data_IF_171439009004
#
_entry.id   IF_171439009004
#
_cell.length_a   1.000
_cell.length_b   1.000
_cell.length_c   1.000
_cell.angle_alpha   90.00
_cell.angle_beta   90.00
_cell.angle_gamma   90.00
#
_symmetry.space_group_name_H-M   'P 1'
#
loop_
_entity.id
_entity.type
_entity.pdbx_description
1 polymer ?
#
# COMPACT_ATOMS: atom_id res chain seq x y z
N UNK A 1 -40.27 22.55 10.13
CA UNK A 1 -39.73 23.68 10.18
C UNK A 1 -38.38 23.05 9.28
N UNK A 2 -38.43 24.04 8.45
CA UNK A 2 -37.35 23.63 6.87
C UNK A 2 -36.40 24.03 7.46
N UNK A 3 -35.13 23.18 7.23
CA UNK A 3 -33.79 23.52 7.61
C UNK A 3 -33.19 24.81 6.82
N UNK A 4 -32.16 25.35 7.31
CA UNK A 4 -31.79 26.36 6.14
C UNK A 4 -30.54 26.16 4.87
N UNK A 5 -31.44 26.35 3.78
CA UNK A 5 -30.79 25.82 2.42
C UNK A 5 -28.87 26.42 2.79
N UNK A 6 -28.27 25.85 2.74
CA UNK A 6 -26.60 26.17 2.55
C UNK A 6 -26.89 27.15 1.26
N UNK A 7 -26.56 28.51 1.45
CA UNK A 7 -26.38 29.71 0.34
C UNK A 7 -25.39 29.46 -0.32
N UNK A 8 -24.78 28.43 -0.18
CA UNK A 8 -23.55 28.56 -1.67
C UNK A 8 -23.80 28.56 -2.85
N UNK A 9 -23.54 29.77 -3.58
CA UNK A 9 -24.10 30.06 -5.26
C UNK A 9 -23.11 28.85 -5.86
N UNK A 10 -23.85 27.88 -6.44
CA UNK A 10 -22.52 27.04 -7.38
C UNK A 10 -21.94 27.62 -8.24
N UNK A 11 -22.23 28.80 -8.26
CA UNK A 11 -21.60 30.15 -9.17
C UNK A 11 -20.06 30.30 -8.85
N UNK A 12 -20.03 30.22 -7.76
CA UNK A 12 -18.43 30.62 -7.16
C UNK A 12 -17.67 29.09 -6.65
N UNK A 13 -18.13 28.17 -7.11
CA UNK A 13 -17.16 26.81 -7.36
C UNK A 13 -16.74 26.60 -8.58
N UNK A 14 -15.28 26.53 -9.30
CA UNK A 14 -14.66 26.62 -10.22
C UNK A 14 -14.73 25.06 -11.01
N UNK A 15 -14.90 24.18 -9.93
CA UNK A 15 -15.12 22.89 -10.58
C UNK A 15 -16.87 22.46 -10.59
N UNK A 16 -17.36 23.53 -10.76
CA UNK A 16 -18.75 23.58 -10.92
C UNK A 16 -19.05 23.41 -12.32
N UNK A 17 -19.66 22.13 -13.05
CA UNK A 17 -19.81 22.00 -14.38
C UNK A 17 -20.61 23.20 -15.09
N UNK A 18 -21.78 23.42 -14.49
CA UNK A 18 -22.84 24.46 -14.89
C UNK A 18 -22.43 25.97 -14.46
N UNK A 19 -23.73 27.05 -14.92
CA UNK A 19 -23.03 28.28 -14.58
C UNK A 19 -24.21 28.37 -13.25
N UNK A 20 -25.18 27.34 -13.12
CA UNK A 20 -26.50 27.41 -11.81
C UNK A 20 -27.09 26.30 -11.42
N UNK A 21 -27.91 25.87 -10.50
CA UNK A 21 -28.86 24.89 -10.18
C UNK A 21 -28.98 24.32 -12.19
N UNK A 22 -29.06 22.54 -12.22
CA UNK A 22 -29.75 22.29 -13.47
C UNK A 22 -31.24 22.53 -13.53
N UNK A 23 -31.60 23.45 -14.95
CA UNK A 23 -33.16 23.77 -14.99
C UNK A 23 -33.42 22.58 -16.09
N UNK A 24 -32.93 22.09 -16.67
CA UNK A 24 -32.99 21.04 -17.91
C UNK A 24 -32.65 19.86 -17.67
N UNK A 25 -33.15 18.54 -18.23
CA UNK A 25 -32.75 17.22 -18.37
C UNK A 25 -31.27 17.09 -18.88
N UNK A 26 -30.88 18.15 -19.77
CA UNK A 26 -29.21 17.95 -21.03
C UNK A 26 -28.45 18.48 -19.54
N UNK A 27 -28.89 19.49 -18.58
CA UNK A 27 -27.92 19.85 -17.61
C UNK A 27 -27.80 19.22 -16.59
N UNK A 28 -28.77 18.17 -16.06
CA UNK A 28 -28.96 16.92 -15.29
C UNK A 28 -27.74 16.17 -15.72
N UNK A 29 -28.15 15.15 -17.14
CA UNK A 29 -26.77 14.67 -17.09
C UNK A 29 -25.72 14.82 -17.39
N UNK A 30 -25.26 16.22 -17.44
CA UNK A 30 -23.61 16.71 -17.62
C UNK A 30 -23.38 16.80 -15.99
N UNK A 31 -23.83 16.98 -15.31
CA UNK A 31 -24.16 17.00 -13.65
C UNK A 31 -23.80 15.61 -13.44
N UNK A 32 -24.65 14.64 -14.05
CA UNK A 32 -24.40 13.09 -13.32
C UNK A 32 -23.30 12.11 -14.04
N UNK A 33 -22.46 13.05 -15.36
CA UNK A 33 -21.94 12.57 -15.50
C UNK A 33 -20.45 13.19 -15.43
N UNK A 34 -20.42 14.26 -15.50
CA UNK A 34 -19.22 14.85 -14.31
C UNK A 34 -18.95 13.66 -12.85
N UNK A 35 -20.33 14.18 -11.91
CA UNK A 35 -20.10 13.74 -10.94
C UNK A 35 -19.47 12.08 -10.75
N UNK A 36 -20.02 11.41 -11.70
CA UNK A 36 -20.20 9.48 -12.60
C UNK A 36 -18.30 9.89 -12.09
N UNK A 37 -17.80 10.95 -13.37
CA UNK A 37 -16.31 10.79 -13.51
C UNK A 37 -15.36 11.10 -12.49
N UNK A 38 -15.89 11.97 -11.83
CA UNK A 38 -15.27 12.69 -10.14
C UNK A 38 -15.08 11.93 -9.20
N UNK A 39 -16.16 10.76 -9.44
CA UNK A 39 -16.47 9.49 -8.38
C UNK A 39 -15.43 8.47 -8.93
N UNK A 40 -15.17 8.19 -9.79
CA UNK A 40 -14.19 7.41 -10.05
C UNK A 40 -13.03 7.81 -10.72
N UNK A 41 -12.88 8.91 -10.32
CA UNK A 41 -11.23 9.41 -10.12
C UNK A 41 -10.67 9.21 -9.01
N UNK A 42 -11.83 9.83 -7.54
CA UNK A 42 -11.56 9.86 -6.71
C UNK A 42 -11.51 7.87 -6.37
N UNK A 43 -11.86 7.03 -6.31
CA UNK A 43 -12.10 5.67 -6.06
C UNK A 43 -11.00 4.99 -6.58
N UNK A 44 -10.41 5.28 -8.05
CA UNK A 44 -9.45 5.32 -8.22
C UNK A 44 -8.07 5.26 -7.87
N UNK A 45 -7.64 6.70 -7.16
CA UNK A 45 -6.94 6.98 -6.19
C UNK A 45 -6.87 6.56 -4.48
N UNK A 46 -8.19 6.02 -4.03
CA UNK A 46 -8.20 5.39 -3.41
C UNK A 46 -7.55 4.28 -3.26
N UNK A 47 -8.10 3.45 -4.43
CA UNK A 47 -7.70 2.18 -4.63
C UNK A 47 -6.43 1.76 -4.84
N UNK A 48 -5.81 2.53 -5.54
CA UNK A 48 -4.60 2.64 -5.59
C UNK A 48 -3.14 2.84 -4.34
N UNK A 49 -4.24 3.65 -3.09
CA UNK A 49 -3.25 4.34 -1.81
C UNK A 49 -3.76 2.71 -0.57
N UNK A 50 -4.88 1.77 -1.25
CA UNK A 50 -5.25 0.99 -0.15
C UNK A 50 -4.05 -0.47 -1.16
N UNK A 51 -3.93 -0.36 -2.20
CA UNK A 51 -2.58 -1.48 -2.73
C UNK A 51 -1.70 -1.12 -2.76
N UNK A 52 -0.94 0.17 -2.43
CA UNK A 52 0.28 0.17 -1.89
C UNK A 52 0.96 -0.48 -0.56
N UNK A 53 0.21 -0.13 0.35
CA UNK A 53 0.45 -0.83 1.84
C UNK A 53 0.71 -2.29 1.31
N UNK A 54 -0.48 -3.06 0.55
CA UNK A 54 -0.35 -4.83 0.70
C UNK A 54 0.91 -4.72 -0.20
N UNK A 55 1.31 -3.97 -1.08
CA UNK A 55 2.71 -4.48 -2.09
C UNK A 55 3.92 -4.47 -1.22
N UNK A 56 4.18 -3.47 -0.45
CA UNK A 56 5.39 -2.98 0.38
C UNK A 56 5.44 -4.25 1.22
N UNK A 57 4.65 -4.42 2.07
CA UNK A 57 4.45 -5.48 2.64
C UNK A 57 4.78 -7.03 1.96
N UNK A 58 4.45 -7.05 1.06
CA UNK A 58 4.48 -8.10 0.10
C UNK A 58 6.22 -8.07 -0.25
N UNK A 59 6.20 -7.32 -0.79
CA UNK A 59 8.03 -6.78 -0.94
C UNK A 59 8.81 -7.33 0.03
N UNK A 60 8.81 -6.83 1.28
CA UNK A 60 9.31 -6.80 2.39
C UNK A 60 9.55 -8.14 2.84
N UNK A 61 8.46 -8.99 2.78
CA UNK A 61 8.73 -10.43 3.06
C UNK A 61 9.19 -11.53 1.39
N UNK A 62 9.22 -10.55 0.82
CA UNK A 62 10.08 -11.27 -1.02
C UNK A 62 11.27 -11.20 -0.32
N UNK A 63 11.82 -10.54 0.19
CA UNK A 63 13.52 -9.61 0.13
C UNK A 63 13.31 -10.31 1.46
N UNK A 64 12.95 -11.33 2.54
CA UNK A 64 12.98 -11.97 3.18
C UNK A 64 13.16 -13.73 3.08
N UNK A 65 13.08 -13.59 2.03
CA UNK A 65 12.74 -15.30 1.47
C UNK A 65 13.81 -16.16 2.00
N UNK A 66 14.92 -15.78 2.02
CA UNK A 66 16.02 -16.67 2.70
C UNK A 66 16.22 -16.89 3.99
N UNK A 67 15.78 -15.77 4.98
CA UNK A 67 15.66 -15.93 6.31
C UNK A 67 14.28 -16.85 6.89
N UNK A 68 13.38 -16.77 5.87
CA UNK A 68 11.81 -17.77 6.44
C UNK A 68 12.36 -19.29 5.77
N UNK A 69 13.05 -19.44 4.41
CA UNK A 69 13.62 -20.71 4.19
C UNK A 69 14.34 -21.58 5.82
N UNK A 70 15.38 -20.58 6.14
CA UNK A 70 15.93 -21.03 7.74
C UNK A 70 14.99 -21.31 8.67
N UNK A 71 13.72 -20.69 8.85
CA UNK A 71 13.09 -20.82 9.50
C UNK A 71 12.23 -22.18 9.00
N UNK A 72 11.60 -22.20 7.92
CA UNK A 72 11.36 -23.46 7.57
C UNK A 72 11.88 -24.64 7.49
N UNK A 73 13.16 -25.08 7.43
CA UNK A 73 14.44 -25.91 7.64
C UNK A 73 14.38 -26.24 9.03
N UNK A 74 14.34 -25.16 9.89
CA UNK A 74 14.43 -25.37 11.35
C UNK A 74 13.11 -26.05 11.69
N UNK A 75 11.51 -25.81 11.39
CA UNK A 75 10.29 -26.84 11.61
C UNK A 75 10.53 -28.16 10.90
N UNK A 76 11.27 -28.38 9.72
CA UNK A 76 10.87 -29.35 8.89
C UNK A 76 11.90 -30.78 9.42
N UNK A 77 13.06 -29.97 10.11
CA UNK A 77 14.06 -30.90 10.81
C UNK A 77 13.53 -31.77 12.65
N UNK A 78 12.61 -31.17 12.73
CA UNK A 78 12.09 -31.58 14.41
C UNK A 78 10.46 -32.01 13.53
N UNK A 79 10.16 -32.90 15.09
CA UNK A 79 8.33 -33.84 15.03
C UNK A 79 7.83 -32.60 15.27
N UNK A 80 6.55 -32.99 14.83
CA UNK A 80 5.30 -31.67 15.21
C UNK A 80 4.98 -31.67 16.59
N UNK A 81 5.66 -32.52 17.51
CA UNK A 81 6.01 -32.01 18.73
C UNK A 81 6.56 -30.97 19.34
N UNK A 82 7.59 -31.26 18.60
CA UNK A 82 9.08 -29.74 19.06
C UNK A 82 8.55 -28.90 18.34
N UNK A 83 7.59 -28.47 16.90
CA UNK A 83 7.00 -27.21 16.61
C UNK A 83 6.40 -26.80 17.70
N UNK A 84 5.46 -27.60 18.70
CA UNK A 84 4.73 -26.74 19.36
C UNK A 84 5.64 -26.42 20.83
N UNK A 85 6.54 -26.39 20.79
CA UNK A 85 7.49 -26.26 22.42
C UNK A 85 8.48 -25.04 22.49
N UNK A 86 8.17 -24.31 21.06
CA UNK A 86 8.96 -22.94 20.85
C UNK A 86 9.99 -23.26 20.30
N UNK A 87 10.45 -24.72 19.65
CA UNK A 87 11.31 -24.71 18.36
C UNK A 87 11.27 -23.64 17.40
N UNK A 88 12.78 -23.25 17.32
CA UNK A 88 12.40 -22.25 16.10
C UNK A 88 12.34 -20.30 16.51
N UNK A 89 12.33 -20.51 17.99
CA UNK A 89 11.99 -19.35 18.14
C UNK A 89 13.29 -18.04 17.64
N UNK A 90 14.55 -18.53 17.65
CA UNK A 90 15.78 -17.75 17.29
C UNK A 90 15.18 -17.48 15.52
N UNK A 91 15.13 -18.40 14.83
CA UNK A 91 14.40 -18.12 13.42
C UNK A 91 13.69 -17.44 13.36
N UNK A 92 12.07 -17.07 14.11
CA UNK A 92 11.05 -16.67 13.77
C UNK A 92 11.05 -15.14 14.42
N UNK A 93 11.52 -14.94 14.99
CA UNK A 93 12.44 -13.52 15.35
C UNK A 93 13.36 -12.78 14.18
N UNK A 94 14.03 -13.56 13.86
CA UNK A 94 15.30 -13.17 12.73
C UNK A 94 14.03 -12.94 11.30
N UNK A 95 13.24 -13.76 11.28
CA UNK A 95 12.18 -13.30 9.97
C UNK A 95 11.48 -11.97 10.32
N UNK A 96 10.97 -11.97 11.41
CA UNK A 96 10.13 -10.74 12.06
C UNK A 96 11.63 -9.41 12.06
N UNK A 97 12.53 -9.78 12.46
CA UNK A 97 13.61 -8.24 12.21
C UNK A 97 13.75 -8.18 10.83
N UNK A 98 13.61 -9.15 10.08
CA UNK A 98 14.03 -8.80 8.62
C UNK A 98 12.74 -8.05 8.02
N UNK A 99 11.65 -8.66 8.63
CA UNK A 99 10.02 -8.09 7.86
C UNK A 99 10.57 -6.45 8.03
N UNK A 100 10.36 -6.13 9.42
CA UNK A 100 10.57 -5.22 10.00
C UNK A 100 12.00 -3.60 9.23
N UNK A 101 12.87 -4.39 8.78
CA UNK A 101 14.12 -3.37 9.01
C UNK A 101 13.59 -3.44 7.27
N UNK A 102 13.37 -4.43 6.31
CA UNK A 102 12.96 -4.21 4.66
C UNK A 102 11.89 -3.62 4.73
N UNK A 103 10.58 -3.10 5.60
CA UNK A 103 9.72 -2.43 5.52
C UNK A 103 10.02 -1.10 5.87
N UNK A 104 10.89 -0.91 6.64
CA UNK A 104 11.82 0.60 6.84
C UNK A 104 12.46 0.93 5.96
N UNK A 105 13.37 0.32 5.01
CA UNK A 105 14.53 0.41 3.94
C UNK A 105 13.15 0.78 2.76
N UNK A 106 12.42 0.04 2.51
CA UNK A 106 11.30 0.33 1.40
C UNK A 106 10.96 1.34 1.40
N UNK A 107 10.05 1.65 2.47
CA UNK A 107 9.54 3.18 2.80
C UNK A 107 10.04 4.27 2.58
N UNK A 108 11.67 3.98 3.03
CA UNK A 108 12.95 5.27 3.16
C UNK A 108 13.10 5.14 1.15
N UNK A 109 12.91 4.32 1.09
CA UNK A 109 13.43 4.32 -0.73
C UNK A 109 12.42 4.80 -1.31
N UNK A 110 10.99 4.81 -1.15
CA UNK A 110 9.81 5.21 -1.24
C UNK A 110 9.17 4.09 -2.80
N UNK A 111 9.38 2.96 -2.14
CA UNK A 111 9.30 1.76 -3.27
C UNK A 111 7.42 2.19 -3.48
N UNK A 112 6.51 2.71 -2.80
CA UNK A 112 4.83 3.06 -3.15
C UNK A 112 5.01 3.98 -4.52
N UNK A 113 6.49 4.97 -4.73
CA UNK A 113 6.13 5.83 -6.03
C UNK A 113 6.67 4.89 -7.20
N UNK A 114 7.19 3.92 -7.32
CA UNK A 114 7.88 3.12 -8.25
C UNK A 114 6.25 2.43 -9.25
N UNK A 115 6.89 3.47 -10.51
CA UNK A 115 5.47 3.67 -11.72
C UNK A 115 5.45 2.45 -12.53
N UNK A 116 6.87 1.53 -12.26
CA UNK A 116 7.27 0.26 -13.23
C UNK A 116 7.42 -0.75 -11.97
N UNK A 117 7.33 -2.38 -12.73
CA UNK A 117 7.85 -3.11 -11.80
C UNK A 117 9.21 -3.37 -12.07
N UNK A 118 9.77 -2.95 -12.99
CA UNK A 118 11.24 -3.00 -12.83
C UNK A 118 12.11 -1.88 -11.79
N UNK A 119 11.04 -0.80 -12.01
CA UNK A 119 11.58 0.60 -10.69
C UNK A 119 10.97 -0.66 -9.37
N UNK A 120 10.90 -1.47 -9.17
CA UNK A 120 10.32 -1.41 -7.93
C UNK A 120 11.17 -2.43 -7.57
N UNK A 121 11.52 -3.62 -8.33
CA UNK A 121 12.63 -4.32 -8.83
C UNK A 121 13.76 -4.06 -8.01
N UNK A 122 14.41 -2.72 -8.61
CA UNK A 122 15.52 -1.80 -8.20
C UNK A 122 15.53 -1.81 -7.01
N UNK A 123 14.52 -0.90 -6.42
CA UNK A 123 14.25 -0.33 -4.95
C UNK A 123 14.07 -1.81 -4.23
N UNK A 124 13.62 -2.95 -4.54
CA UNK A 124 13.60 -3.93 -3.81
C UNK A 124 14.90 -4.37 -3.19
N UNK A 125 15.70 -4.93 -4.73
CA UNK A 125 17.21 -4.94 -4.67
C UNK A 125 18.11 -3.96 -4.15
N UNK A 126 17.87 -2.55 -3.51
CA UNK A 126 18.31 -2.12 -2.98
C UNK A 126 18.22 -1.97 -1.79
N UNK A 127 16.97 -2.04 -0.94
CA UNK A 127 16.46 -2.01 0.28
C UNK A 127 17.14 -3.66 0.83
N UNK A 128 17.31 -4.17 -0.09
CA UNK A 128 17.72 -5.82 0.32
C UNK A 128 19.09 -5.77 0.76
N UNK A 129 20.05 -4.59 0.00
CA UNK A 129 21.35 -4.48 -0.04
C UNK A 129 21.94 -3.89 1.52
N UNK A 130 20.71 -2.78 1.62
CA UNK A 130 20.88 -2.11 2.78
C UNK A 130 20.59 -3.24 4.06
N UNK A 131 19.75 -3.92 4.24
CA UNK A 131 19.59 -4.85 5.16
C UNK A 131 20.71 -5.70 5.19
N UNK A 132 21.79 -6.51 3.91
CA UNK A 132 22.97 -6.82 4.25
C UNK A 132 24.14 -6.45 5.02
N UNK A 133 23.86 -4.83 4.53
CA UNK A 133 25.03 -4.29 5.19
C UNK A 133 24.87 -3.84 6.77
N UNK A 134 23.49 -3.46 6.65
CA UNK A 134 23.38 -3.63 8.10
C UNK A 134 23.63 -4.63 8.84
N UNK A 135 23.49 -6.04 8.51
CA UNK A 135 23.95 -7.18 9.17
C UNK A 135 25.17 -7.51 9.21
N UNK A 136 25.87 -7.20 8.31
CA UNK A 136 27.41 -7.35 7.90
C UNK A 136 28.02 -6.33 8.62
N UNK A 137 27.91 -4.93 8.36
CA UNK A 137 28.60 -3.55 9.09
C UNK A 137 28.46 -3.78 10.94
N UNK A 138 27.73 -4.55 11.05
CA UNK A 138 27.66 -4.69 13.16
C UNK A 138 28.54 -6.18 13.53
#
# INVERSE_FOLDING_TARGET
MAQPHNTHNPIDNPFYPLRGPPQTEAEREVLQEHIRREQATLNASIQAKLAAPKSLVAAAHENCADVKWDLLQCMNRRSLVGSFTGACKAEKKTVERCVVLQTEFLTALKYHKAATDEERERVAVQADRMYLDHINGK
#
